data_IF_858634321500
#
_entry.id   IF_858634321500
#
_cell.length_a   1.000
_cell.length_b   1.000
_cell.length_c   1.000
_cell.angle_alpha   90.00
_cell.angle_beta   90.00
_cell.angle_gamma   90.00
#
_symmetry.space_group_name_H-M   'P 1'
#
loop_
_entity.id
_entity.type
_entity.pdbx_description
1 polymer ?
#
# COMPACT_ATOMS: atom_id res chain seq x y z
N UNK A 1 -17.98 -17.42 8.70
CA UNK A 1 -17.48 -17.75 7.20
C UNK A 1 -18.96 -17.80 6.77
N UNK A 2 -19.48 -16.88 5.65
CA UNK A 2 -20.77 -17.01 4.72
C UNK A 2 -20.38 -17.26 3.47
N UNK A 3 -20.94 -17.96 2.93
CA UNK A 3 -20.29 -18.23 1.04
C UNK A 3 -21.69 -17.60 0.12
N UNK A 4 -21.25 -16.77 -0.74
CA UNK A 4 -22.34 -15.86 -0.85
C UNK A 4 -21.91 -16.56 -2.96
N UNK A 5 -22.84 -16.51 -3.72
CA UNK A 5 -22.42 -16.81 -5.22
C UNK A 5 -22.90 -15.60 -5.74
N UNK A 6 -22.10 -15.47 -6.38
CA UNK A 6 -22.23 -13.80 -7.54
C UNK A 6 -21.98 -13.97 -8.78
N UNK A 7 -23.12 -14.28 -9.39
CA UNK A 7 -23.03 -15.03 -10.97
C UNK A 7 -22.95 -16.54 -10.87
N UNK A 8 -22.33 -16.71 -12.49
CA UNK A 8 -22.80 -18.12 -12.55
C UNK A 8 -21.27 -18.88 -12.40
N UNK A 9 -20.40 -18.02 -11.85
CA UNK A 9 -18.82 -18.64 -12.06
C UNK A 9 -18.25 -18.05 -10.79
N UNK A 10 -18.38 -17.30 -9.85
CA UNK A 10 -17.84 -16.69 -8.78
C UNK A 10 -18.06 -17.00 -7.77
N UNK A 11 -17.72 -16.82 -6.43
CA UNK A 11 -17.90 -16.91 -5.27
C UNK A 11 -17.30 -15.80 -4.44
N UNK A 12 -18.08 -15.44 -3.43
CA UNK A 12 -17.66 -14.22 -2.05
C UNK A 12 -17.91 -14.93 -1.05
N UNK A 13 -16.56 -15.03 -0.32
CA UNK A 13 -16.36 -15.96 1.07
C UNK A 13 -16.70 -14.26 1.86
N UNK A 14 -17.07 -14.15 2.54
CA UNK A 14 -17.67 -13.49 3.54
C UNK A 14 -16.65 -14.10 4.85
N UNK A 15 -16.20 -13.30 5.76
CA UNK A 15 -15.81 -13.46 7.18
C UNK A 15 -15.90 -12.55 7.93
N UNK A 16 -15.24 -13.21 9.00
CA UNK A 16 -15.93 -12.14 10.41
C UNK A 16 -15.00 -11.23 10.79
N UNK A 17 -13.93 -11.32 10.50
CA UNK A 17 -12.31 -10.34 10.36
C UNK A 17 -11.62 -10.47 9.41
N UNK A 18 -10.72 -9.39 9.46
CA UNK A 18 -9.84 -9.26 8.15
C UNK A 18 -8.86 -10.56 8.50
N UNK A 19 -8.52 -10.79 9.57
CA UNK A 19 -7.24 -11.73 10.00
C UNK A 19 -8.13 -13.36 9.44
N UNK A 20 -8.80 -13.47 9.86
CA UNK A 20 -9.70 -14.52 8.67
C UNK A 20 -9.72 -14.06 7.34
N UNK A 21 -9.60 -13.13 7.16
CA UNK A 21 -9.49 -13.17 5.22
C UNK A 21 -8.21 -13.15 4.77
N UNK A 22 -7.29 -12.38 5.69
CA UNK A 22 -5.86 -13.11 5.40
C UNK A 22 -5.78 -14.60 5.43
N UNK A 23 -5.93 -15.24 6.65
CA UNK A 23 -5.93 -16.98 6.74
C UNK A 23 -6.43 -17.71 5.93
N UNK A 24 -7.49 -17.41 5.18
CA UNK A 24 -7.87 -18.08 4.22
C UNK A 24 -7.22 -17.60 2.92
N UNK A 25 -6.87 -16.79 2.84
CA UNK A 25 -5.94 -16.21 1.28
C UNK A 25 -5.14 -16.57 1.25
N UNK A 26 -4.04 -16.96 2.81
CA UNK A 26 -2.80 -17.84 2.92
C UNK A 26 -2.88 -19.31 2.24
N UNK A 27 -4.21 -20.05 3.22
CA UNK A 27 -4.39 -21.03 2.89
C UNK A 27 -4.69 -21.71 1.27
N UNK A 28 -5.80 -20.65 0.78
CA UNK A 28 -5.93 -20.92 -0.50
C UNK A 28 -4.60 -21.28 -1.71
N UNK A 29 -4.14 -19.62 -1.00
CA UNK A 29 -2.32 -19.87 -2.41
C UNK A 29 -1.51 -20.95 -1.66
N UNK A 30 -1.58 -21.80 -0.34
CA UNK A 30 -1.03 -22.62 -0.13
C UNK A 30 -1.10 -23.99 -0.63
N UNK A 31 -2.91 -24.24 -0.69
CA UNK A 31 -3.18 -25.62 -1.42
C UNK A 31 -3.17 -25.25 -2.92
N UNK A 32 -3.06 -24.21 -3.30
CA UNK A 32 -2.96 -23.55 -5.07
C UNK A 32 -1.22 -24.01 -5.56
N UNK A 33 -0.66 -23.69 -4.53
CA UNK A 33 0.79 -24.22 -4.49
C UNK A 33 1.23 -25.40 -4.72
N UNK A 34 0.48 -25.88 -3.70
CA UNK A 34 0.23 -27.74 -3.48
C UNK A 34 -0.59 -28.53 -4.45
N UNK A 35 -1.59 -28.07 -5.35
CA UNK A 35 -2.02 -28.49 -6.66
C UNK A 35 -3.14 -29.30 -5.72
N UNK A 36 -3.75 -29.34 -4.48
CA UNK A 36 -5.01 -29.54 -3.82
C UNK A 36 -6.28 -28.66 -3.95
N UNK A 37 -5.91 -27.37 -4.71
CA UNK A 37 -6.87 -26.52 -5.04
C UNK A 37 -7.82 -26.88 -6.48
N UNK A 38 -8.77 -27.08 -6.40
CA UNK A 38 -9.41 -26.90 -7.68
C UNK A 38 -9.03 -25.76 -8.24
N UNK A 39 -9.14 -25.56 -9.69
CA UNK A 39 -8.51 -24.72 -10.65
C UNK A 39 -9.77 -23.32 -10.57
N UNK A 40 -9.02 -21.96 -9.64
CA UNK A 40 -9.71 -20.40 -9.26
C UNK A 40 -8.86 -19.91 -10.44
N UNK A 41 -9.69 -19.07 -11.27
CA UNK A 41 -8.21 -18.16 -11.92
C UNK A 41 -8.00 -16.96 -11.38
N UNK A 42 -9.07 -16.24 -10.16
CA UNK A 42 -8.62 -15.09 -9.62
C UNK A 42 -9.11 -15.49 -8.41
N UNK A 43 -8.06 -15.26 -7.35
CA UNK A 43 -8.48 -14.95 -6.00
C UNK A 43 -7.70 -13.60 -5.42
N UNK A 44 -9.26 -12.61 -5.29
CA UNK A 44 -9.10 -11.26 -5.07
C UNK A 44 -9.57 -10.87 -3.43
N UNK A 45 -8.65 -11.04 -2.23
CA UNK A 45 -8.84 -10.72 -1.02
C UNK A 45 -9.09 -9.54 -0.83
N UNK A 46 -10.26 -8.91 0.39
CA UNK A 46 -10.69 -7.12 0.15
C UNK A 46 -10.16 -7.38 1.77
N UNK A 47 -11.10 -6.62 2.47
CA UNK A 47 -11.15 -6.60 3.82
C UNK A 47 -11.30 -7.29 4.95
N UNK A 48 -12.56 -7.67 4.51
CA UNK A 48 -13.18 -9.34 5.71
C UNK A 48 -13.93 -10.27 4.42
N UNK A 49 -13.07 -9.67 3.14
CA UNK A 49 -13.70 -10.92 1.73
C UNK A 49 -12.77 -11.63 1.00
N UNK A 50 -13.08 -12.13 0.53
CA UNK A 50 -12.33 -12.92 -0.64
C UNK A 50 -12.75 -12.97 -2.12
N UNK A 51 -12.99 -12.58 -3.28
CA UNK A 51 -13.69 -12.97 -4.27
C UNK A 51 -13.20 -13.98 -5.27
N UNK A 52 -13.79 -15.20 -5.18
CA UNK A 52 -12.93 -15.95 -6.00
C UNK A 52 -13.41 -16.39 -7.15
N UNK A 53 -12.91 -16.16 -8.47
CA UNK A 53 -13.50 -15.82 -9.73
C UNK A 53 -13.12 -17.06 -10.75
N UNK A 54 -14.03 -17.11 -11.75
CA UNK A 54 -14.02 -18.08 -13.04
C UNK A 54 -13.89 -19.68 -12.26
N UNK A 55 -14.52 -19.85 -11.45
CA UNK A 55 -14.46 -21.45 -10.68
C UNK A 55 -14.80 -22.26 -11.49
N UNK A 56 -14.20 -23.31 -11.99
CA UNK A 56 -14.92 -24.79 -12.61
C UNK A 56 -15.88 -25.29 -11.23
N UNK A 57 -16.78 -25.10 -11.28
CA UNK A 57 -18.05 -26.15 -10.48
C UNK A 57 -18.30 -25.13 -9.16
N UNK A 58 -18.63 -23.94 -8.91
CA UNK A 58 -19.02 -22.76 -7.30
C UNK A 58 -19.37 -23.88 -6.63
N UNK A 59 -20.72 -24.60 -6.81
CA UNK A 59 -21.14 -25.45 -5.48
C UNK A 59 -19.98 -26.52 -5.44
N UNK A 60 -19.44 -27.13 -6.06
CA UNK A 60 -18.61 -27.83 -5.20
C UNK A 60 -17.40 -27.69 -4.55
N UNK A 61 -16.68 -26.33 -4.85
CA UNK A 61 -15.89 -25.39 -4.13
C UNK A 61 -17.01 -25.14 -2.89
N UNK A 62 -17.99 -24.63 -2.91
CA UNK A 62 -18.82 -23.81 -1.98
C UNK A 62 -19.03 -24.72 -0.96
N UNK A 63 -19.13 -26.64 -1.18
CA UNK A 63 -18.92 -27.27 -0.34
C UNK A 63 -18.07 -27.68 0.11
N UNK A 64 -17.19 -27.70 -0.12
CA UNK A 64 -15.36 -27.85 -0.29
C UNK A 64 -15.07 -27.11 1.17
N UNK A 65 -15.03 -25.47 0.91
CA UNK A 65 -14.86 -24.86 1.38
C UNK A 65 -15.98 -24.51 3.07
N UNK A 66 -17.41 -25.30 2.60
CA UNK A 66 -17.81 -24.73 3.92
C UNK A 66 -17.43 -26.07 5.05
N UNK A 67 -16.62 -26.73 4.57
CA UNK A 67 -15.48 -27.88 5.79
C UNK A 67 -14.25 -27.69 6.22
N UNK A 68 -13.43 -26.90 5.67
CA UNK A 68 -12.57 -26.60 5.59
C UNK A 68 -12.21 -25.92 7.16
N UNK A 69 -11.26 -26.28 7.63
CA UNK A 69 -10.76 -25.97 9.22
C UNK A 69 -9.72 -24.98 8.22
N UNK A 70 -9.19 -23.62 8.44
CA UNK A 70 -8.71 -22.69 8.49
C UNK A 70 -7.51 -22.24 9.59
N UNK A 71 -6.30 -22.51 9.36
CA UNK A 71 -5.45 -22.62 10.24
C UNK A 71 -4.97 -20.89 10.70
N UNK A 72 -4.97 -20.55 11.63
CA UNK A 72 -4.74 -19.36 12.20
C UNK A 72 -3.56 -18.80 11.18
N UNK A 73 -3.33 -17.36 11.19
CA UNK A 73 -2.08 -17.05 10.21
C UNK A 73 -1.13 -17.31 11.03
N UNK A 74 -0.05 -18.02 10.76
CA UNK A 74 1.08 -18.08 11.47
C UNK A 74 2.08 -17.09 11.06
N UNK A 75 2.92 -16.50 12.40
CA UNK A 75 4.41 -15.97 11.75
C UNK A 75 5.33 -16.24 10.59
N UNK A 76 4.99 -15.88 9.47
CA UNK A 76 5.69 -16.28 7.96
C UNK A 76 6.95 -15.42 7.88
N UNK A 77 8.25 -17.15 8.18
CA UNK A 77 9.30 -16.95 7.36
C UNK A 77 9.97 -16.64 6.44
N UNK A 78 8.82 -15.87 5.34
CA UNK A 78 8.94 -15.72 3.96
C UNK A 78 10.01 -14.23 4.13
N UNK A 79 10.47 -13.43 3.20
CA UNK A 79 11.17 -11.98 2.59
C UNK A 79 10.52 -11.34 3.23
N UNK A 80 11.38 -10.34 4.49
CA UNK A 80 10.97 -9.04 4.86
C UNK A 80 11.25 -7.81 3.75
N UNK A 81 10.71 -7.30 3.72
CA UNK A 81 10.63 -5.81 2.38
C UNK A 81 11.26 -4.82 3.11
N UNK A 82 12.04 -4.21 3.05
CA UNK A 82 11.98 -2.98 3.86
C UNK A 82 11.92 -1.79 2.71
N UNK A 83 11.05 -0.76 3.41
CA UNK A 83 10.34 0.29 2.60
C UNK A 83 11.25 1.68 3.63
N UNK A 84 12.10 2.40 2.91
CA UNK A 84 12.65 3.45 3.10
C UNK A 84 11.86 4.60 3.25
N UNK A 85 11.75 5.38 4.26
CA UNK A 85 10.59 6.56 4.31
C UNK A 85 11.50 7.50 5.01
N UNK A 86 11.11 9.10 4.19
CA UNK A 86 11.53 9.83 5.48
C UNK A 86 10.01 10.52 5.85
N UNK A 87 10.06 10.33 7.19
CA UNK A 87 8.44 11.15 8.09
C UNK A 87 8.74 12.78 7.95
N UNK A 88 8.03 13.04 6.73
CA UNK A 88 7.57 14.65 6.63
C UNK A 88 5.97 14.60 6.35
N UNK A 89 5.24 13.82 6.66
CA UNK A 89 4.08 14.15 6.47
C UNK A 89 3.39 14.95 6.91
N UNK A 90 2.32 15.83 6.21
CA UNK A 90 1.75 16.69 6.36
C UNK A 90 1.04 16.63 7.63
N UNK A 91 0.17 15.44 8.21
CA UNK A 91 -0.52 14.85 8.95
C UNK A 91 0.64 14.42 10.14
N UNK A 92 1.76 14.18 9.93
CA UNK A 92 2.64 13.62 11.77
C UNK A 92 2.18 13.57 12.38
N UNK A 93 2.00 15.30 12.56
CA UNK A 93 1.99 15.86 14.07
C UNK A 93 0.10 16.21 14.39
N UNK A 94 -0.41 15.73 13.30
CA UNK A 94 -1.64 15.43 13.56
C UNK A 94 -2.11 14.11 14.09
N UNK A 95 -1.06 13.14 14.13
CA UNK A 95 -1.29 11.48 14.58
C UNK A 95 -0.53 11.59 15.84
N UNK A 96 0.54 12.49 15.62
CA UNK A 96 1.28 12.59 17.21
C UNK A 96 -0.19 13.01 18.26
N UNK A 97 -0.61 13.93 17.79
CA UNK A 97 -1.42 14.56 18.56
C UNK A 97 -2.90 13.33 18.63
N UNK A 98 -3.76 12.75 18.42
CA UNK A 98 -4.49 11.85 18.13
C UNK A 98 -3.93 10.52 19.29
N UNK A 99 -2.74 10.14 19.07
CA UNK A 99 -1.84 9.61 19.57
C UNK A 99 -1.53 9.62 21.38
N UNK A 100 -1.39 10.85 21.41
CA UNK A 100 -0.56 11.73 22.83
C UNK A 100 0.42 11.37 22.84
N UNK A 101 0.99 11.51 22.04
CA UNK A 101 3.00 11.56 21.98
C UNK A 101 3.73 12.28 21.17
N UNK A 102 4.64 12.13 20.93
CA UNK A 102 5.23 12.98 20.39
C UNK A 102 5.56 12.58 19.05
N UNK A 103 5.90 13.23 17.60
CA UNK A 103 6.33 12.94 16.45
C UNK A 103 7.15 11.61 15.97
N UNK A 104 8.41 12.29 16.77
CA UNK A 104 9.47 10.62 17.06
C UNK A 104 8.99 9.43 17.34
N UNK A 105 7.78 9.43 18.67
CA UNK A 105 7.18 8.47 19.00
C UNK A 105 6.07 7.84 17.90
N UNK A 106 5.55 8.41 17.03
CA UNK A 106 4.66 8.32 15.96
C UNK A 106 5.86 7.52 15.12
N UNK A 107 6.85 7.98 14.32
CA UNK A 107 7.88 7.36 13.80
C UNK A 107 8.52 5.92 13.95
N UNK A 108 8.66 5.90 15.50
CA UNK A 108 9.24 4.96 16.55
C UNK A 108 8.41 3.83 16.29
N UNK A 109 7.07 3.68 16.73
CA UNK A 109 5.59 3.07 16.76
C UNK A 109 5.77 2.14 14.70
N UNK A 110 5.20 3.26 14.16
CA UNK A 110 5.30 2.90 12.79
C UNK A 110 6.68 1.98 12.18
N UNK A 111 7.62 2.49 12.17
CA UNK A 111 8.72 1.77 11.74
C UNK A 111 9.00 0.39 12.82
N UNK A 112 8.78 0.75 13.85
CA UNK A 112 9.33 -0.54 14.75
C UNK A 112 8.42 -1.83 14.35
N UNK A 113 7.26 -2.29 13.88
CA UNK A 113 6.32 -3.25 13.72
C UNK A 113 6.43 -3.94 12.30
N UNK A 114 6.47 -4.93 12.39
CA UNK A 114 5.90 -5.42 11.24
C UNK A 114 4.67 -5.81 10.39
N UNK A 115 4.23 -5.04 9.12
CA UNK A 115 3.18 -4.69 8.24
C UNK A 115 3.29 -5.65 7.40
N UNK A 116 1.96 -6.65 7.31
CA UNK A 116 1.36 -7.41 6.27
C UNK A 116 0.55 -6.73 5.47
N UNK A 117 0.79 -6.86 3.89
CA UNK A 117 -0.34 -6.17 2.92
C UNK A 117 -1.15 -7.55 3.50
N UNK A 118 -2.86 -6.79 3.44
CA UNK A 118 -4.16 -7.33 3.87
C UNK A 118 -4.31 -8.24 2.15
N UNK A 119 -4.68 -6.80 1.73
CA UNK A 119 -4.95 -6.86 0.15
C UNK A 119 -4.95 -5.24 -0.35
N UNK A 120 -5.29 -5.69 -1.49
CA UNK A 120 -4.72 -4.52 -2.43
C UNK A 120 -5.73 -4.17 -3.40
N UNK A 121 -6.06 -2.94 -3.58
CA UNK A 121 -7.60 -2.23 -4.47
C UNK A 121 -7.16 -0.62 -4.16
N UNK A 122 -8.29 -0.21 -4.73
CA UNK A 122 -8.21 1.25 -5.00
C UNK A 122 -7.63 1.79 -5.91
N UNK A 123 -6.31 1.99 -6.38
CA UNK A 123 -5.23 1.81 -7.69
C UNK A 123 -4.50 0.80 -7.89
N UNK A 124 -3.88 0.39 -9.27
CA UNK A 124 -2.59 -0.84 -8.89
C UNK A 124 -1.18 -0.16 -8.42
N UNK A 125 -1.10 -0.87 -7.87
CA UNK A 125 -0.15 -0.93 -7.05
C UNK A 125 -0.47 -0.54 -5.17
N UNK A 126 -1.55 0.01 -5.17
CA UNK A 126 -2.17 0.18 -3.53
C UNK A 126 -1.95 -0.87 -3.04
N UNK A 127 -1.54 -1.07 -1.81
CA UNK A 127 -1.81 -1.93 -1.22
C UNK A 127 -2.03 -1.42 0.38
N UNK A 128 -3.38 -1.76 1.17
CA UNK A 128 -3.59 -2.34 2.42
C UNK A 128 -2.63 -2.72 3.06
N UNK A 129 -2.11 -2.28 4.34
CA UNK A 129 -1.05 -2.72 5.40
C UNK A 129 -1.42 -3.21 6.60
N UNK A 130 -1.69 -4.39 6.84
CA UNK A 130 -1.70 -4.80 9.13
C UNK A 130 -0.92 -4.39 9.47
N UNK A 131 -0.78 -4.34 11.30
CA UNK A 131 0.25 -4.69 11.79
C UNK A 131 0.37 -3.50 13.04
N UNK A 132 -0.22 -2.44 12.64
CA UNK A 132 -0.18 -1.50 14.40
C UNK A 132 -1.10 -1.93 15.05
N UNK A 133 -1.17 -1.70 16.63
CA UNK A 133 -1.95 -2.22 17.44
C UNK A 133 -3.12 -1.33 17.47
N UNK A 134 -4.48 -1.97 17.80
CA UNK A 134 -5.66 -1.49 17.75
C UNK A 134 -5.53 0.20 18.71
N UNK A 135 -4.66 0.26 19.59
CA UNK A 135 -4.56 1.72 20.24
C UNK A 135 -4.00 2.49 19.14
N UNK A 136 -3.17 2.52 18.36
CA UNK A 136 -3.04 3.56 17.02
C UNK A 136 -3.65 3.67 15.73
N UNK A 137 -5.20 2.74 15.96
CA UNK A 137 -5.85 3.02 14.71
C UNK A 137 -6.25 4.98 14.59
N UNK A 138 -6.05 5.57 13.48
CA UNK A 138 -6.45 6.82 13.41
C UNK A 138 -7.32 6.79 12.60
N UNK A 139 -8.96 7.91 12.95
CA UNK A 139 -9.54 8.09 11.93
C UNK A 139 -8.89 8.27 10.45
N UNK A 140 -9.82 8.40 9.16
CA UNK A 140 -9.68 9.30 8.13
C UNK A 140 -10.11 10.78 8.20
N UNK A 141 -9.57 11.67 7.24
CA UNK A 141 -9.33 12.82 7.54
C UNK A 141 -10.89 13.16 6.82
N UNK A 142 -11.34 14.33 7.74
CA UNK A 142 -13.04 14.22 7.70
C UNK A 142 -13.28 14.96 6.24
N UNK A 143 -12.25 15.85 5.83
CA UNK A 143 -12.28 16.51 4.05
C UNK A 143 -10.88 15.32 3.37
N UNK A 144 -11.38 14.64 2.24
CA UNK A 144 -10.35 14.16 1.63
C UNK A 144 -9.59 15.20 0.68
N UNK A 145 -8.21 15.33 0.46
CA UNK A 145 -7.39 15.67 -0.18
C UNK A 145 -8.07 15.38 -1.75
N UNK A 146 -7.97 16.39 -2.49
CA UNK A 146 -8.22 16.45 -3.80
C UNK A 146 -6.71 15.82 -4.11
N UNK A 147 -5.86 16.14 -4.00
CA UNK A 147 -4.54 15.42 -4.23
C UNK A 147 -3.62 14.88 -3.54
N UNK A 148 -2.83 13.65 -3.29
CA UNK A 148 -2.17 13.11 -2.23
C UNK A 148 -0.76 12.87 -3.42
N UNK A 149 0.29 13.02 -3.15
CA UNK A 149 1.06 13.07 -3.92
C UNK A 149 1.41 11.41 -3.96
N UNK A 150 2.27 10.63 -4.70
CA UNK A 150 2.94 9.86 -4.91
C UNK A 150 4.21 9.54 -4.30
N UNK A 151 4.30 7.85 -3.21
CA UNK A 151 5.00 7.72 -2.51
C UNK A 151 4.88 8.32 -1.29
N UNK A 152 3.50 8.74 -0.94
CA UNK A 152 3.11 9.20 0.26
C UNK A 152 3.02 7.74 0.93
N UNK A 153 3.29 7.86 2.08
CA UNK A 153 3.28 6.98 3.47
C UNK A 153 1.63 7.64 4.24
N UNK A 154 0.83 6.54 4.55
CA UNK A 154 -0.64 7.45 5.40
C UNK A 154 -1.44 6.30 6.31
N UNK A 155 -1.49 6.50 7.23
CA UNK A 155 -2.56 5.66 8.19
C UNK A 155 -4.00 5.96 7.93
N UNK A 156 -4.95 5.23 8.20
CA UNK A 156 -6.15 5.20 8.22
C UNK A 156 -6.52 3.88 8.80
N UNK A 157 -7.82 3.90 9.41
CA UNK A 157 -8.14 2.47 10.40
C UNK A 157 -6.86 1.89 11.06
N UNK A 158 -7.39 0.50 10.93
CA UNK A 158 -6.48 -0.28 11.25
C UNK A 158 -4.83 -0.42 9.91
N UNK A 159 -5.10 0.12 8.55
CA UNK A 159 -4.16 0.39 7.85
C UNK A 159 -3.34 1.60 7.75
N UNK A 160 -2.09 0.97 7.16
CA UNK A 160 -1.27 1.68 6.86
C UNK A 160 -1.10 1.30 5.60
N UNK A 161 -0.60 2.36 4.38
CA UNK A 161 -0.38 2.18 3.18
C UNK A 161 0.28 3.23 2.21
N UNK A 162 1.21 3.08 0.99
CA UNK A 162 1.94 3.64 0.23
C UNK A 162 0.50 3.92 -1.12
N UNK A 163 0.43 5.70 -1.39
CA UNK A 163 -0.25 6.21 -2.10
C UNK A 163 0.90 5.80 -3.92
N UNK A 164 0.71 4.64 -4.69
CA UNK A 164 1.83 4.36 -5.99
C UNK A 164 1.12 5.70 -6.85
N UNK A 165 0.79 6.35 -6.77
CA UNK A 165 0.29 7.53 -8.05
C UNK A 165 -0.64 8.95 -6.96
N UNK A 166 -0.05 10.22 -7.94
CA UNK A 166 -1.27 10.87 -7.46
C UNK A 166 -3.01 10.97 -7.43
N UNK A 167 -3.27 10.79 -6.80
CA UNK A 167 -4.88 10.32 -6.74
C UNK A 167 -5.37 10.95 -5.19
N UNK A 168 -6.84 11.69 -5.46
CA UNK A 168 -7.49 11.99 -4.14
C UNK A 168 -7.81 11.27 -2.92
N UNK A 169 -7.36 11.77 -1.75
CA UNK A 169 -7.34 10.46 -0.54
C UNK A 169 -7.84 11.32 0.81
N UNK A 170 -8.22 10.56 1.66
CA UNK A 170 -8.64 10.93 3.28
C UNK A 170 -7.61 10.28 4.15
N UNK A 171 -6.56 9.35 3.56
CA UNK A 171 -5.61 8.83 4.58
C UNK A 171 -4.88 10.23 5.54
N UNK A 172 -4.48 9.80 6.55
CA UNK A 172 -3.39 11.00 7.43
C UNK A 172 -2.11 10.31 6.64
N UNK A 173 -1.07 11.54 6.14
CA UNK A 173 -0.20 11.60 5.18
C UNK A 173 1.14 11.65 6.53
N UNK A 174 2.02 10.41 6.56
CA UNK A 174 3.05 10.73 7.60
C UNK A 174 4.30 10.62 7.12
N UNK A 175 4.48 9.84 5.99
CA UNK A 175 6.12 10.59 5.31
C UNK A 175 5.90 10.11 4.32
N UNK A 176 6.84 10.04 3.05
CA UNK A 176 7.27 9.46 1.64
C UNK A 176 7.89 8.95 1.36
N UNK A 177 8.00 8.03 0.55
CA UNK A 177 9.33 7.21 -0.47
C UNK A 177 9.02 7.20 -1.55
N UNK A 178 10.12 7.30 -2.10
CA UNK A 178 10.67 7.47 -3.41
C UNK A 178 10.37 5.34 -4.35
N UNK A 179 10.00 4.67 -3.76
CA UNK A 179 10.20 3.32 -3.63
C UNK A 179 8.90 3.08 -4.99
N UNK A 180 9.69 2.40 -6.13
CA UNK A 180 8.48 2.09 -7.07
C UNK A 180 7.36 0.93 -6.97
N UNK A 181 6.13 1.44 -6.16
CA UNK A 181 5.30 0.21 -6.34
C UNK A 181 4.72 -0.27 -6.70
N UNK A 182 4.70 -0.05 -8.46
CA UNK A 182 3.95 -0.61 -9.87
C UNK A 182 5.00 -0.47 -10.65
N UNK A 183 6.00 -1.20 -11.49
CA UNK A 183 6.57 -1.52 -12.81
C UNK A 183 5.89 -2.28 -13.55
N UNK A 184 6.22 -2.15 -14.67
CA UNK A 184 4.85 -2.96 -15.89
C UNK A 184 6.57 -3.63 -16.20
N UNK A 185 7.51 -3.38 -15.90
CA UNK A 185 8.79 -4.38 -16.39
C UNK A 185 9.44 -5.29 -15.26
N UNK A 186 8.88 -5.05 -14.22
CA UNK A 186 9.32 -6.58 -13.30
C UNK A 186 7.79 -7.46 -13.04
N UNK A 187 8.15 -8.34 -12.69
CA UNK A 187 7.30 -9.61 -12.39
C UNK A 187 7.49 -9.87 -11.10
N UNK A 188 6.45 -9.78 -10.29
CA UNK A 188 5.28 -9.25 -10.44
C UNK A 188 5.01 -7.91 -10.53
N UNK A 189 4.33 -7.01 -11.25
CA UNK A 189 4.40 -5.75 -11.46
C UNK A 189 4.47 -5.15 -10.39
N UNK A 190 3.14 -5.61 -9.63
CA UNK A 190 3.12 -4.76 -7.71
C UNK A 190 4.34 -5.29 -7.00
N UNK A 191 4.45 -4.17 -6.35
CA UNK A 191 6.01 -4.47 -5.29
C UNK A 191 5.29 -5.28 -3.86
N UNK A 192 4.09 -4.54 -4.02
CA UNK A 192 3.49 -5.55 -2.33
C UNK A 192 2.12 -5.92 -3.09
N UNK A 193 2.53 -7.47 -2.59
CA UNK A 193 0.92 -8.32 -3.26
C UNK A 193 0.17 -8.67 -1.87
N UNK A 194 -0.58 -9.44 -1.63
CA UNK A 194 -1.26 -9.85 -0.60
C UNK A 194 -0.34 -11.01 0.26
N UNK A 195 -0.23 -10.67 1.59
CA UNK A 195 1.02 -11.70 2.48
C UNK A 195 1.97 -11.01 2.23
N UNK A 196 2.89 -9.92 1.58
CA UNK A 196 4.10 -9.54 1.40
C UNK A 196 4.30 -8.87 3.13
N UNK A 197 5.32 -9.15 3.85
CA UNK A 197 5.87 -8.57 4.94
C UNK A 197 6.48 -7.19 4.64
N UNK A 198 6.41 -6.22 5.36
CA UNK A 198 6.71 -4.74 5.29
C UNK A 198 7.46 -4.05 6.58
N UNK A 199 8.75 -3.60 6.47
CA UNK A 199 9.05 -2.96 7.31
C UNK A 199 9.30 -1.45 7.26
N UNK A 200 8.90 -0.75 7.58
CA UNK A 200 9.10 0.87 6.99
C UNK A 200 10.68 1.26 7.96
N UNK A 201 11.81 1.37 7.14
CA UNK A 201 12.94 1.96 7.75
C UNK A 201 12.86 3.09 7.61
N UNK A 202 13.13 4.25 8.75
CA UNK A 202 13.50 5.78 9.03
C UNK A 202 14.50 6.17 8.12
N UNK A 203 14.57 7.48 7.34
CA UNK A 203 15.45 7.96 6.29
C UNK A 203 15.51 9.48 6.97
N UNK A 204 16.92 9.73 6.69
CA UNK A 204 16.85 11.40 6.73
C UNK A 204 15.75 11.84 5.03
N UNK A 205 15.62 12.94 5.50
CA UNK A 205 15.85 13.52 3.51
C UNK A 205 16.66 13.76 2.83
N UNK A 206 16.89 13.32 1.99
CA UNK A 206 17.99 13.79 0.89
C UNK A 206 18.30 15.00 0.65
N UNK A 207 19.81 15.35 1.07
CA UNK A 207 20.15 17.15 0.70
C UNK A 207 19.06 17.27 -0.28
N UNK A 208 18.97 18.70 -0.54
CA UNK A 208 17.99 19.65 -1.56
C UNK A 208 19.09 19.66 -2.39
N UNK A 209 18.75 19.43 -3.71
CA UNK A 209 19.60 19.25 -5.04
C UNK A 209 20.39 20.99 -4.79
N UNK A 210 21.47 20.95 -5.29
CA UNK A 210 22.20 22.38 -5.13
C UNK A 210 21.85 23.32 -5.81
N UNK A 211 21.69 24.75 -5.55
CA UNK A 211 20.94 25.39 -6.43
C UNK A 211 21.80 25.50 -7.80
N UNK A 212 20.76 25.74 -8.82
CA UNK A 212 21.92 25.49 -10.66
C UNK A 212 22.01 26.91 -10.44
N UNK A 213 23.64 26.72 -11.14
CA UNK A 213 24.27 27.53 -11.71
C UNK A 213 23.79 29.31 -11.89
N UNK A 214 23.53 30.07 -11.53
CA UNK A 214 22.96 31.03 -12.02
C UNK A 214 23.44 31.33 -13.53
N UNK A 215 22.44 31.51 -14.43
CA UNK A 215 22.36 32.11 -15.85
C UNK A 215 24.07 32.66 -16.33
N UNK A 216 24.98 32.64 -16.92
CA UNK A 216 25.90 33.98 -16.43
C UNK A 216 25.18 34.65 -17.73
N UNK A 217 25.17 36.39 -17.16
CA UNK A 217 24.55 37.17 -17.45
C UNK A 217 25.48 37.52 -18.97
N UNK A 218 24.69 37.36 -19.88
CA UNK A 218 25.63 37.43 -21.01
C UNK A 218 25.99 39.22 -21.50
N UNK A 219 27.40 39.19 -21.84
CA UNK A 219 27.95 40.56 -22.03
C UNK A 219 26.91 40.76 -23.47
N UNK A 220 26.28 42.28 -23.34
CA UNK A 220 25.60 42.86 -24.51
C UNK A 220 26.55 43.30 -25.06
N UNK A 221 26.93 42.60 -26.84
CA UNK A 221 27.50 42.89 -27.33
C UNK A 221 27.55 44.54 -28.20
N UNK A 222 28.02 45.88 -27.80
CA UNK A 222 28.01 46.69 -28.48
C UNK A 222 27.66 46.92 -29.30
N UNK A 223 26.24 47.11 -30.19
CA UNK A 223 26.41 47.83 -31.81
C UNK A 223 26.89 49.10 -32.08
N UNK A 224 28.01 49.01 -32.48
CA UNK A 224 28.98 50.49 -33.00
C UNK A 224 27.87 50.70 -34.46
N UNK A 225 27.14 52.52 -34.37
CA UNK A 225 26.56 53.03 -35.06
C UNK A 225 27.51 53.38 -36.33
N UNK A 226 28.00 53.35 -36.99
CA UNK A 226 28.64 53.97 -37.99
C UNK A 226 28.01 54.83 -38.70
N UNK A 227 28.10 56.18 -38.90
CA UNK A 227 27.33 57.22 -39.28
C UNK A 227 27.98 57.36 -40.76
N UNK A 228 27.22 57.50 -41.58
CA UNK A 228 27.37 57.97 -43.02
C UNK A 228 27.65 59.60 -43.14
N UNK A 229 28.62 59.69 -43.42
CA UNK A 229 28.73 61.19 -44.19
C UNK A 229 28.29 61.63 -45.75
N UNK A 230 27.83 62.35 -46.17
CA UNK A 230 27.40 63.08 -47.47
C UNK A 230 28.46 63.94 -47.64
#
# INVERSE_FOLDING_TARGET
MRLLPVGDDSLLVDLDSPEEAQALHAELLRRRGAGTLAPIAEIVPGDRTILLRSISGVDTLRTELGRWHVPALTADSGPLLEIPVVYNGTDLRDVAALWGVTEDEVVRRHSGVEHRVAFCGFAPGFAYMTGLDEAYHVPRRSAPRTSVPAGSVALAGAYTGIYPRPSPGGWQLIGTTDVPLWDMEREPAALLTPGTRVRFVPRDPAPAPAPAPAPASGQSAGVTTERMRT
#
